data_IF_511351135950
#
_entry.id   IF_511351135950
#
_cell.length_a   1.000
_cell.length_b   1.000
_cell.length_c   1.000
_cell.angle_alpha   90.00
_cell.angle_beta   90.00
_cell.angle_gamma   90.00
#
_symmetry.space_group_name_H-M   'P 1'
#
loop_
_entity.id
_entity.type
_entity.pdbx_description
1 polymer ?
#
# COMPACT_ATOMS: atom_id res chain seq x y z
N UNK A 1 -70.03 1.10 31.86
CA UNK A 1 -68.91 2.32 31.04
C UNK A 1 -67.90 1.77 30.72
N UNK A 2 -67.55 1.36 28.96
CA UNK A 2 -66.73 0.98 28.35
C UNK A 2 -65.92 1.63 26.96
N UNK A 3 -65.03 2.43 27.48
CA UNK A 3 -64.16 3.46 26.62
C UNK A 3 -64.01 2.52 25.21
N UNK A 4 -64.63 2.99 24.25
CA UNK A 4 -63.35 3.02 23.26
C UNK A 4 -62.41 3.53 22.75
N UNK A 5 -61.03 2.86 22.63
CA UNK A 5 -60.04 4.01 21.98
C UNK A 5 -59.78 3.58 20.81
N UNK A 6 -60.15 4.59 19.67
CA UNK A 6 -59.60 4.45 18.50
C UNK A 6 -58.30 4.93 18.51
N UNK A 7 -57.23 3.70 17.83
CA UNK A 7 -55.97 4.13 17.31
C UNK A 7 -56.10 4.38 16.10
N UNK A 8 -55.50 5.58 15.29
CA UNK A 8 -55.41 6.12 13.91
C UNK A 8 -54.10 5.77 13.46
N UNK A 9 -53.94 4.33 12.48
CA UNK A 9 -52.92 4.04 11.96
C UNK A 9 -52.47 5.14 10.73
N UNK A 10 -51.66 6.17 10.75
CA UNK A 10 -51.13 6.94 10.04
C UNK A 10 -49.86 6.01 8.85
N UNK A 11 -50.75 5.60 7.85
CA UNK A 11 -49.55 4.87 6.88
C UNK A 11 -48.56 6.38 6.18
N UNK A 12 -47.33 6.38 6.79
CA UNK A 12 -46.16 7.04 6.18
C UNK A 12 -46.24 6.12 4.57
N UNK A 13 -46.27 6.86 3.14
CA UNK A 13 -45.98 6.75 1.86
C UNK A 13 -44.13 7.20 2.12
N UNK A 14 -43.46 6.34 2.49
CA UNK A 14 -41.62 7.02 2.17
C UNK A 14 -42.17 6.55 0.37
N UNK A 15 -41.48 7.90 -0.22
CA UNK A 15 -41.51 7.75 -1.91
C UNK A 15 -39.85 6.98 -1.91
N UNK A 16 -40.13 5.97 -2.64
CA UNK A 16 -38.65 5.02 -3.27
C UNK A 16 -38.09 5.85 -3.58
N UNK A 17 -36.77 6.06 -3.37
CA UNK A 17 -36.13 7.50 -4.15
C UNK A 17 -35.47 5.65 -5.27
N UNK A 18 -36.24 6.13 -6.24
CA UNK A 18 -34.94 5.24 -7.49
C UNK A 18 -34.22 5.82 -7.58
N UNK A 19 -32.89 4.88 -7.25
CA UNK A 19 -31.50 5.08 -7.30
C UNK A 19 -31.03 4.72 -8.91
N UNK A 20 -30.97 6.10 -9.28
CA UNK A 20 -30.44 5.47 -10.56
C UNK A 20 -29.13 5.62 -10.83
N UNK A 21 -28.36 4.29 -10.94
CA UNK A 21 -27.03 4.07 -10.60
C UNK A 21 -26.88 4.47 -12.17
N UNK A 22 -25.61 5.69 -12.00
CA UNK A 22 -25.65 6.12 -13.54
C UNK A 22 -24.18 5.01 -13.30
N UNK A 23 -24.11 4.69 -14.28
CA UNK A 23 -22.80 3.74 -14.73
C UNK A 23 -21.80 4.25 -14.81
N UNK A 24 -21.30 4.55 -14.46
CA UNK A 24 -19.65 5.75 -14.48
C UNK A 24 -19.18 4.58 -15.30
N UNK A 25 -18.58 4.40 -16.40
CA UNK A 25 -17.76 3.29 -16.38
C UNK A 25 -16.23 4.03 -16.48
N UNK A 26 -15.30 4.06 -15.44
CA UNK A 26 -14.19 3.76 -15.57
C UNK A 26 -13.48 2.94 -15.71
N UNK A 27 -12.24 2.72 -16.46
CA UNK A 27 -11.13 1.62 -16.31
C UNK A 27 -10.05 2.07 -15.50
N UNK A 28 -9.48 1.36 -15.28
CA UNK A 28 -8.10 1.43 -14.51
C UNK A 28 -6.85 0.21 -15.30
N UNK A 29 -5.65 1.14 -14.97
CA UNK A 29 -4.32 0.37 -15.27
C UNK A 29 -3.52 0.88 -14.57
N UNK A 30 -3.03 -0.02 -13.50
CA UNK A 30 -1.84 0.30 -12.98
C UNK A 30 -0.52 -0.59 -13.47
N UNK A 31 0.62 0.48 -13.31
CA UNK A 31 1.85 0.31 -13.38
C UNK A 31 2.88 1.00 -12.08
N UNK A 32 3.34 -0.19 -11.88
CA UNK A 32 4.64 0.00 -10.93
C UNK A 32 6.07 0.19 -11.92
N UNK A 33 6.74 1.15 -11.39
CA UNK A 33 8.13 1.44 -11.94
C UNK A 33 9.27 1.64 -10.18
N UNK A 34 10.13 0.99 -10.10
CA UNK A 34 10.82 1.18 -9.06
C UNK A 34 12.59 0.51 -8.86
N UNK A 35 13.43 1.03 -8.79
CA UNK A 35 14.69 0.91 -8.66
C UNK A 35 14.96 0.10 -6.93
N UNK A 36 15.66 -0.82 -7.04
CA UNK A 36 16.32 -1.39 -5.51
C UNK A 36 18.01 -1.40 -5.86
N UNK A 37 18.50 -0.84 -4.77
CA UNK A 37 19.90 -0.60 -4.64
C UNK A 37 20.10 -1.59 -3.87
N UNK A 38 21.69 -2.20 -3.70
CA UNK A 38 21.96 -2.97 -2.64
C UNK A 38 23.54 -2.36 -2.53
N UNK A 39 23.80 -2.03 -1.28
CA UNK A 39 25.49 -2.17 -0.60
C UNK A 39 26.32 -2.92 -0.89
N UNK A 40 27.25 -3.02 -1.00
CA UNK A 40 28.00 -4.09 -1.57
C UNK A 40 28.93 -4.81 0.14
N UNK A 41 28.57 -4.02 1.26
CA UNK A 41 29.19 -4.23 2.31
C UNK A 41 28.33 -5.25 3.37
N UNK A 42 29.53 -6.09 3.08
CA UNK A 42 28.62 -7.38 4.38
C UNK A 42 27.64 -7.39 5.44
N UNK A 43 27.55 -6.28 5.37
CA UNK A 43 26.21 -5.71 6.75
C UNK A 43 25.18 -4.99 5.38
N UNK A 44 24.60 -6.17 5.14
CA UNK A 44 23.35 -5.69 3.35
C UNK A 44 22.32 -5.26 3.86
N UNK A 45 21.97 -3.71 4.26
CA UNK A 45 20.92 -3.06 3.89
C UNK A 45 20.75 -2.99 2.53
N UNK A 46 19.03 -3.33 2.33
CA UNK A 46 18.59 -3.33 0.70
C UNK A 46 17.89 -1.74 1.08
N UNK A 47 17.74 -1.23 0.07
CA UNK A 47 17.04 0.33 -0.31
C UNK A 47 16.20 0.18 -1.41
N UNK A 48 15.20 0.16 -0.96
CA UNK A 48 13.82 -0.08 -2.76
C UNK A 48 13.22 1.34 -2.73
N UNK A 49 13.38 2.00 -3.66
CA UNK A 49 12.63 3.02 -4.36
C UNK A 49 11.64 2.57 -5.27
N UNK A 50 10.26 3.21 -5.07
CA UNK A 50 8.80 2.64 -5.41
C UNK A 50 8.28 4.02 -5.91
N UNK A 51 7.34 3.66 -6.85
CA UNK A 51 6.59 4.95 -7.28
C UNK A 51 5.74 4.12 -8.31
N UNK A 52 4.10 4.50 -7.87
CA UNK A 52 2.76 3.69 -8.95
C UNK A 52 2.57 5.33 -9.49
N UNK A 53 2.49 4.58 -10.60
CA UNK A 53 1.40 5.40 -11.91
C UNK A 53 0.30 4.87 -11.96
N UNK A 54 -0.80 5.47 -12.68
CA UNK A 54 -2.03 4.91 -12.57
C UNK A 54 -2.55 5.60 -14.32
N UNK A 55 -3.56 5.08 -14.78
CA UNK A 55 -3.37 5.50 -15.76
C UNK A 55 -5.66 4.98 -15.70
N UNK A 56 -6.04 6.26 -15.65
CA UNK A 56 -7.88 5.88 -15.35
C UNK A 56 -8.35 6.75 -16.74
N UNK A 57 -8.64 5.93 -17.17
CA UNK A 57 -9.53 5.52 -18.88
C UNK A 57 -11.22 5.81 -18.58
N UNK A 58 -11.36 7.30 -18.70
CA UNK A 58 -13.46 6.84 -18.68
C UNK A 58 -13.78 6.91 -20.09
N UNK A 59 -14.50 6.08 -19.93
CA UNK A 59 -15.77 5.49 -21.11
C UNK A 59 -16.77 6.05 -21.21
N UNK A 60 -17.08 7.13 -20.44
CA UNK A 60 -18.66 7.64 -20.20
C UNK A 60 -18.22 8.90 -21.46
N UNK A 61 -19.78 9.44 -21.64
CA UNK A 61 -19.75 10.91 -22.66
C UNK A 61 -19.76 11.97 -21.53
N UNK A 62 -19.65 12.12 -20.40
CA UNK A 62 -19.42 12.66 -19.85
C UNK A 62 -17.79 13.31 -18.55
N UNK A 63 -17.87 13.88 -18.16
CA UNK A 63 -16.65 14.25 -16.94
C UNK A 63 -16.62 13.30 -16.26
N UNK A 64 -15.74 12.97 -15.26
CA UNK A 64 -15.82 12.26 -13.88
C UNK A 64 -14.88 13.01 -12.93
N UNK A 65 -15.57 12.89 -11.81
CA UNK A 65 -14.90 13.25 -10.78
C UNK A 65 -14.57 11.77 -9.70
N UNK A 66 -13.16 12.01 -9.71
CA UNK A 66 -12.72 10.98 -8.92
C UNK A 66 -11.33 10.88 -7.98
N UNK A 67 -12.02 10.30 -6.80
CA UNK A 67 -10.70 10.24 -5.51
C UNK A 67 -9.65 9.07 -6.33
N UNK A 68 -8.76 9.39 -6.16
CA UNK A 68 -7.62 8.09 -6.25
C UNK A 68 -6.73 7.77 -5.08
N UNK A 69 -7.00 6.21 -4.26
CA UNK A 69 -6.74 6.32 -2.87
C UNK A 69 -5.37 5.53 -3.32
N UNK A 70 -4.49 5.40 -2.70
CA UNK A 70 -3.10 4.40 -2.74
C UNK A 70 -2.46 4.36 -1.79
N UNK A 71 -1.90 3.31 -1.79
CA UNK A 71 -0.73 2.36 -0.41
C UNK A 71 0.13 1.71 -1.11
N UNK A 72 1.63 1.71 -0.49
CA UNK A 72 2.31 1.01 -0.54
C UNK A 72 2.74 -0.01 0.28
N UNK A 73 3.16 -0.90 0.60
CA UNK A 73 2.45 -2.18 1.90
C UNK A 73 4.32 -2.63 1.85
N UNK A 74 4.97 -3.02 3.07
CA UNK A 74 5.90 -3.43 3.42
C UNK A 74 5.77 -4.45 4.48
N UNK A 75 7.10 -5.55 4.56
CA UNK A 75 7.28 -6.04 5.52
C UNK A 75 7.80 -5.39 6.59
N UNK A 76 8.01 -5.31 8.21
CA UNK A 76 9.37 -4.96 9.08
C UNK A 76 10.08 -6.57 8.76
N UNK A 77 10.87 -6.08 8.46
CA UNK A 77 12.33 -7.04 8.31
C UNK A 77 12.50 -8.05 10.08
N UNK A 78 12.12 -7.78 11.11
CA UNK A 78 11.90 -8.38 12.42
C UNK A 78 10.42 -9.10 12.03
N UNK A 79 10.16 -10.06 12.30
CA UNK A 79 8.70 -10.46 12.69
C UNK A 79 7.93 -10.90 11.42
N UNK A 80 8.28 -10.21 9.80
CA UNK A 80 7.48 -9.67 8.89
C UNK A 80 5.81 -9.79 8.91
N UNK A 81 5.82 -8.52 9.75
CA UNK A 81 4.53 -8.22 9.96
C UNK A 81 4.22 -7.31 8.67
N UNK A 82 2.80 -7.51 7.75
CA UNK A 82 2.61 -6.37 7.14
C UNK A 82 2.14 -4.85 8.07
N UNK A 83 3.24 -3.97 6.97
CA UNK A 83 2.88 -2.15 6.99
C UNK A 83 2.42 -2.04 5.97
N UNK A 84 1.75 -0.63 6.09
CA UNK A 84 1.44 0.62 5.31
C UNK A 84 3.17 1.33 5.50
N UNK A 85 3.59 1.37 4.18
CA UNK A 85 4.86 2.51 4.46
C UNK A 85 4.50 3.60 3.70
N UNK A 86 3.70 4.06 3.06
CA UNK A 86 2.84 5.09 2.67
C UNK A 86 1.45 4.98 1.91
N UNK A 87 0.76 6.08 2.37
CA UNK A 87 -0.56 6.07 1.55
C UNK A 87 -0.85 7.48 1.20
N UNK A 88 -1.46 7.28 0.27
CA UNK A 88 -2.44 9.36 -0.04
C UNK A 88 -3.78 8.99 -0.84
N UNK A 89 -4.31 10.07 -0.83
CA UNK A 89 -5.36 10.46 -1.67
C UNK A 89 -5.41 11.44 -2.62
N UNK A 90 -5.62 11.38 -3.75
CA UNK A 90 -5.32 12.57 -4.71
C UNK A 90 -7.19 12.87 -5.73
N UNK A 91 -7.61 13.86 -5.44
CA UNK A 91 -8.67 14.19 -6.89
C UNK A 91 -8.49 14.32 -7.92
N UNK A 92 -9.26 13.71 -8.74
CA UNK A 92 -8.94 13.75 -10.29
C UNK A 92 -9.64 13.78 -10.82
N UNK A 93 -10.09 14.53 -12.03
CA UNK A 93 -11.30 15.26 -12.93
C UNK A 93 -10.60 14.07 -14.55
N UNK A 94 -11.39 13.21 -14.68
CA UNK A 94 -11.35 12.62 -16.07
C UNK A 94 -12.26 13.15 -16.91
N UNK A 95 -11.64 13.63 -18.05
CA UNK A 95 -12.55 14.35 -19.06
C UNK A 95 -13.46 13.12 -19.84
N UNK A 96 -14.60 13.19 -20.12
CA UNK A 96 -15.41 12.36 -21.46
C UNK A 96 -14.86 11.57 -22.31
N UNK A 97 -14.56 10.57 -22.53
CA UNK A 97 -14.03 9.72 -23.46
C UNK A 97 -12.68 9.84 -23.18
N UNK A 98 -11.88 10.59 -21.95
CA UNK A 98 -10.77 10.48 -22.29
C UNK A 98 -9.96 9.80 -20.86
N UNK A 99 -8.36 10.22 -20.70
CA UNK A 99 -7.64 9.28 -20.10
C UNK A 99 -7.20 10.34 -18.94
N UNK A 100 -6.43 10.22 -17.96
CA UNK A 100 -5.79 11.06 -16.70
C UNK A 100 -4.98 9.86 -16.91
N UNK A 101 -3.68 10.36 -16.17
CA UNK A 101 -2.85 9.61 -15.79
C UNK A 101 -2.31 10.74 -14.29
N UNK A 102 -2.39 9.60 -13.07
CA UNK A 102 -2.13 9.79 -11.89
C UNK A 102 -0.63 9.21 -11.28
N UNK A 103 0.45 9.93 -10.35
CA UNK A 103 1.13 9.46 -10.21
C UNK A 103 1.90 9.71 -8.45
N UNK A 104 1.96 8.42 -7.62
CA UNK A 104 2.23 8.46 -6.17
C UNK A 104 3.79 9.38 -6.52
N UNK A 105 4.00 9.99 -4.79
CA UNK A 105 5.32 10.28 -4.33
C UNK A 105 6.03 9.12 -4.49
N UNK A 106 7.58 9.31 -5.12
CA UNK A 106 8.58 7.91 -4.72
C UNK A 106 8.41 7.79 -3.41
N UNK A 107 8.61 6.08 -3.07
CA UNK A 107 8.49 5.90 -1.79
C UNK A 107 10.08 5.01 -1.99
N UNK A 108 10.82 5.62 -0.58
CA UNK A 108 12.05 4.70 -0.30
C UNK A 108 11.57 4.02 0.64
N UNK A 109 12.30 2.81 0.79
CA UNK A 109 12.25 1.57 1.97
C UNK A 109 13.51 1.40 1.95
N UNK A 110 14.32 1.31 3.39
CA UNK A 110 15.39 0.34 3.88
C UNK A 110 15.10 -0.84 4.75
N UNK A 111 15.83 -1.67 4.48
CA UNK A 111 16.07 -2.64 5.50
C UNK A 111 17.27 -3.88 5.89
N UNK A 112 17.49 -4.43 6.56
CA UNK A 112 18.39 -5.13 6.53
C UNK A 112 17.90 -6.53 7.23
N UNK A 113 18.66 -7.78 6.90
CA UNK A 113 18.10 -8.95 7.40
C UNK A 113 18.80 -9.70 8.72
N UNK A 114 18.86 -10.24 9.14
CA UNK A 114 18.98 -11.20 10.19
C UNK A 114 20.77 -12.12 9.60
N UNK A 115 22.11 -11.41 9.99
CA UNK A 115 23.18 -11.81 9.26
C UNK A 115 24.26 -11.94 10.46
N UNK A 116 25.21 -13.14 9.91
CA UNK A 116 26.49 -13.14 10.67
C UNK A 116 27.51 -13.25 9.87
N UNK A 117 28.16 -11.57 10.24
CA UNK A 117 29.36 -11.02 9.66
C UNK A 117 30.55 -11.78 10.72
N UNK A 118 31.58 -12.66 9.62
CA UNK A 118 33.00 -13.07 10.26
C UNK A 118 34.01 -11.06 10.73
N UNK A 119 34.06 -10.99 12.12
CA UNK A 119 34.82 -10.19 12.88
C UNK A 119 36.31 -10.36 13.32
N UNK A 120 37.26 -9.70 12.63
CA UNK A 120 38.43 -10.22 12.57
C UNK A 120 38.77 -9.24 13.61
N UNK A 121 39.43 -9.93 15.01
CA UNK A 121 40.39 -9.24 16.12
C UNK A 121 41.53 -8.95 15.92
N UNK A 122 42.36 -8.16 15.95
CA UNK A 122 43.51 -8.03 15.50
C UNK A 122 43.97 -8.46 17.18
N UNK A 123 45.21 -9.81 17.14
CA UNK A 123 45.79 -11.13 18.17
C UNK A 123 46.37 -9.53 18.59
N UNK A 124 45.94 -9.15 20.32
CA UNK A 124 46.83 -8.33 20.98
C UNK A 124 47.97 -8.97 21.67
N UNK A 125 48.86 -9.97 20.61
CA UNK A 125 49.84 -10.37 21.10
C UNK A 125 50.95 -9.58 20.72
N UNK A 126 51.64 -8.67 21.62
CA UNK A 126 53.12 -8.34 21.70
C UNK A 126 53.76 -9.65 21.87
N UNK A 127 55.03 -9.07 20.85
CA UNK A 127 56.02 -10.33 20.94
C UNK A 127 55.88 -11.10 19.97
N UNK A 128 56.41 -10.59 18.24
CA UNK A 128 57.46 -11.62 17.57
C UNK A 128 57.13 -12.93 16.96
N UNK A 129 55.61 -13.38 16.98
CA UNK A 129 55.08 -14.49 16.43
C UNK A 129 53.96 -14.00 15.47
N UNK A 130 53.59 -14.76 14.19
CA UNK A 130 52.66 -14.10 13.43
C UNK A 130 51.47 -15.05 14.41
N UNK A 131 50.59 -14.68 14.74
CA UNK A 131 49.45 -15.53 15.39
C UNK A 131 48.41 -15.54 13.94
N UNK A 132 47.76 -16.78 14.09
CA UNK A 132 47.02 -16.79 12.93
C UNK A 132 45.57 -16.29 13.64
N UNK A 133 44.99 -14.89 12.96
CA UNK A 133 43.64 -14.04 13.26
C UNK A 133 42.49 -14.81 13.57
N UNK A 134 42.35 -14.93 15.05
CA UNK A 134 40.94 -15.12 15.59
C UNK A 134 39.68 -14.94 14.54
N UNK A 135 39.22 -15.13 13.20
CA UNK A 135 38.01 -14.71 13.34
C UNK A 135 36.82 -15.39 14.40
N UNK A 136 36.41 -14.18 14.73
CA UNK A 136 35.32 -14.41 15.51
C UNK A 136 33.82 -14.13 14.33
N UNK A 137 32.57 -14.11 15.18
CA UNK A 137 30.87 -13.64 14.09
C UNK A 137 30.59 -12.50 15.68
N UNK A 138 30.40 -11.70 14.68
CA UNK A 138 29.41 -10.98 15.33
C UNK A 138 27.83 -10.89 14.34
N UNK A 139 26.61 -10.79 14.89
CA UNK A 139 25.55 -11.31 14.98
C UNK A 139 24.85 -9.56 14.81
N UNK A 140 24.49 -9.83 13.89
CA UNK A 140 23.81 -7.81 12.99
C UNK A 140 22.62 -8.93 12.90
N UNK A 141 21.46 -7.87 13.70
CA UNK A 141 19.35 -8.54 14.07
C UNK A 141 19.56 -8.01 12.93
N UNK A 142 18.08 -8.31 12.60
CA UNK A 142 17.26 -7.56 11.43
C UNK A 142 16.33 -6.12 11.95
N UNK A 143 16.70 -5.24 10.89
CA UNK A 143 15.90 -4.09 11.09
C UNK A 143 15.60 -3.53 9.70
N UNK A 144 14.77 -2.65 9.78
CA UNK A 144 13.82 -1.75 8.90
C UNK A 144 12.55 -2.63 8.19
N UNK A 145 12.48 -1.80 6.76
CA UNK A 145 11.59 -2.64 6.15
C UNK A 145 11.41 -3.22 4.63
N UNK A 146 11.07 -4.26 4.45
CA UNK A 146 11.12 -4.34 2.77
C UNK A 146 9.89 -4.59 1.71
N UNK A 147 9.78 -3.66 0.64
CA UNK A 147 8.47 -3.49 0.12
C UNK A 147 8.06 -4.76 -0.19
N UNK A 148 6.57 -4.67 -0.04
CA UNK A 148 5.89 -5.91 -0.03
C UNK A 148 5.01 -5.94 -1.51
N UNK A 149 4.07 -4.93 -1.31
CA UNK A 149 2.94 -4.79 -2.66
C UNK A 149 2.60 -3.28 -2.46
N UNK A 150 1.50 -2.88 -3.22
CA UNK A 150 0.91 -1.60 -3.38
C UNK A 150 -0.66 -2.38 -3.50
N UNK A 151 -1.76 -1.18 -3.47
CA UNK A 151 -2.81 -1.25 -3.23
C UNK A 151 -3.57 0.20 -3.58
N UNK A 152 -4.26 0.04 -4.72
CA UNK A 152 -5.25 1.20 -5.44
C UNK A 152 -6.76 0.77 -5.69
N UNK A 153 -7.27 2.30 -4.94
CA UNK A 153 -8.60 2.29 -4.77
C UNK A 153 -9.11 3.74 -5.52
N UNK A 154 -10.17 3.23 -6.47
CA UNK A 154 -10.88 4.71 -7.29
C UNK A 154 -12.01 4.79 -6.32
N UNK A 155 -12.51 6.20 -6.17
CA UNK A 155 -13.74 6.26 -5.69
C UNK A 155 -14.62 7.37 -6.48
N UNK A 156 -15.69 7.27 -6.65
CA UNK A 156 -16.96 8.28 -7.56
C UNK A 156 -17.66 8.23 -6.60
N UNK A 157 -18.13 9.97 -6.04
CA UNK A 157 -18.82 10.16 -5.40
C UNK A 157 -18.69 9.53 -3.98
N UNK A 158 -17.27 9.23 -4.06
CA UNK A 158 -17.37 8.36 -2.24
C UNK A 158 -17.61 6.99 -2.32
N UNK A 159 -18.21 6.42 -3.80
CA UNK A 159 -18.18 4.71 -4.20
C UNK A 159 -17.05 4.24 -4.76
N UNK A 160 -16.61 3.45 -4.47
CA UNK A 160 -15.62 2.24 -4.98
C UNK A 160 -16.04 2.02 -6.23
N UNK A 161 -15.29 2.04 -7.45
CA UNK A 161 -15.83 1.95 -8.60
C UNK A 161 -14.79 0.66 -9.51
N UNK A 162 -13.14 0.78 -8.98
CA UNK A 162 -12.15 0.18 -9.13
C UNK A 162 -11.24 0.11 -7.94
N UNK A 163 -10.37 -1.01 -7.93
CA UNK A 163 -9.40 -1.19 -7.25
C UNK A 163 -8.39 -2.08 -7.69
N UNK A 164 -7.94 -2.37 -7.55
CA UNK A 164 -6.12 -2.88 -8.05
C UNK A 164 -5.17 -3.33 -6.68
N UNK A 165 -5.29 -4.57 -6.11
CA UNK A 165 -4.02 -4.80 -5.40
C UNK A 165 -3.27 -5.84 -6.47
N UNK A 166 -1.59 -5.51 -5.90
CA UNK A 166 -0.44 -6.56 -6.07
C UNK A 166 -0.76 -7.81 -5.67
N UNK A 167 -1.50 -8.10 -4.93
CA UNK A 167 -1.57 -9.30 -4.32
C UNK A 167 -3.16 -9.21 -3.31
N UNK A 168 -3.45 -10.33 -3.05
CA UNK A 168 -5.01 -10.47 -2.58
C UNK A 168 -5.04 -10.09 -1.59
N UNK A 169 -4.29 -11.00 -0.77
CA UNK A 169 -3.86 -10.65 0.42
C UNK A 169 -4.09 -9.19 1.32
N UNK A 170 -3.20 -8.23 0.56
CA UNK A 170 -3.15 -6.31 0.77
C UNK A 170 -4.86 -6.31 0.30
N UNK A 171 -5.74 -6.62 -0.62
CA UNK A 171 -7.32 -6.32 -0.26
C UNK A 171 -7.69 -6.84 0.56
N UNK A 172 -7.86 -7.94 0.98
CA UNK A 172 -8.46 -8.85 2.62
C UNK A 172 -8.25 -6.89 3.76
N UNK A 173 -6.87 -6.92 3.76
CA UNK A 173 -6.61 -6.07 5.09
C UNK A 173 -7.04 -4.70 4.90
N UNK A 174 -7.37 -4.33 3.84
CA UNK A 174 -7.79 -2.65 3.28
C UNK A 174 -9.29 -2.74 3.83
N UNK A 175 -10.17 -3.94 3.61
CA UNK A 175 -11.74 -4.05 3.78
C UNK A 175 -11.95 -4.07 5.48
N UNK A 176 -12.63 -2.62 5.63
CA UNK A 176 -13.05 -2.48 7.01
C UNK A 176 -14.06 -3.72 7.38
N UNK A 177 -13.88 -4.60 8.09
CA UNK A 177 -14.65 -5.77 8.23
C UNK A 177 -14.74 -7.02 8.17
N UNK A 178 -13.53 -7.93 7.83
CA UNK A 178 -13.52 -8.98 8.23
C UNK A 178 -13.22 -9.61 9.98
#
# INVERSE_FOLDING_TARGET
MKSLILITAAAFLFPSAAFSQSSTSLRMETKIAGKASYSDNAAKSKTQARKLTVELTNTSDKPVGATFRWAIYGHTMKGNRLVVLKNGSQAVKVAARGISTVTSPEVKVTGNREQTVPERKPSKNQGGKKGKSKVTFRKIPAAGEEYYGYGVEVLVDGKLVASEYSKPSIGEEMRPGG
#
